data_IF_171435355350
#
_entry.id   IF_171435355350
#
_cell.length_a   1.000
_cell.length_b   1.000
_cell.length_c   1.000
_cell.angle_alpha   90.00
_cell.angle_beta   90.00
_cell.angle_gamma   90.00
#
_symmetry.space_group_name_H-M   'P 1'
#
loop_
_entity.id
_entity.type
_entity.pdbx_description
1 polymer ?
#
# COMPACT_ATOMS: atom_id res chain seq x y z
N UNK A 1 -21.98 1.69 3.13
CA UNK A 1 -21.20 2.95 3.03
C UNK A 1 -19.96 2.83 1.94
N UNK A 2 -19.59 3.05 0.93
CA UNK A 2 -18.31 3.21 0.71
C UNK A 2 -17.77 4.30 0.58
N UNK A 3 -16.77 4.19 1.28
CA UNK A 3 -15.77 5.68 1.67
C UNK A 3 -15.03 5.71 0.49
N UNK A 4 -15.01 6.47 -0.18
CA UNK A 4 -14.05 6.49 -1.40
C UNK A 4 -12.36 7.21 -0.91
N UNK A 5 -11.14 6.52 -1.10
CA UNK A 5 -9.79 6.97 -0.67
C UNK A 5 -9.19 7.12 -1.84
N UNK A 6 -7.96 8.10 -1.36
CA UNK A 6 -6.81 7.86 -2.61
C UNK A 6 -6.02 7.66 -2.75
N UNK A 7 -5.51 6.88 -4.17
CA UNK A 7 -4.46 6.01 -3.77
C UNK A 7 -3.09 6.64 -3.44
N UNK A 8 -2.99 7.79 -3.07
CA UNK A 8 -1.32 8.07 -2.58
C UNK A 8 -1.79 7.69 -0.61
N UNK A 9 -3.01 7.46 -0.68
CA UNK A 9 -3.09 7.38 1.33
C UNK A 9 -3.27 5.54 1.13
N UNK A 10 -3.85 4.95 -0.34
CA UNK A 10 -3.63 3.49 -0.53
C UNK A 10 -2.46 2.97 -0.35
N UNK A 11 -1.63 3.98 -1.02
CA UNK A 11 0.29 3.70 -1.25
C UNK A 11 0.65 4.12 0.14
N UNK A 12 0.57 4.65 1.01
CA UNK A 12 1.73 4.98 2.02
C UNK A 12 0.95 4.46 3.27
N UNK A 13 -0.10 3.60 3.01
CA UNK A 13 -0.71 2.90 3.80
C UNK A 13 0.25 1.27 3.91
N UNK A 14 0.85 0.99 3.30
CA UNK A 14 1.10 0.12 2.50
C UNK A 14 0.20 -0.87 1.73
N UNK A 15 -0.64 -0.99 2.12
CA UNK A 15 -1.79 -1.68 1.28
C UNK A 15 -1.27 -2.03 -0.14
N UNK A 16 -0.97 -0.85 -0.94
CA UNK A 16 -0.06 -1.60 -2.37
C UNK A 16 0.42 -2.23 -2.54
N UNK A 17 1.41 -1.75 -1.82
CA UNK A 17 2.34 -3.33 -1.07
C UNK A 17 2.28 -4.36 -1.04
N UNK A 18 1.23 -5.05 -0.11
CA UNK A 18 0.30 -5.74 0.39
C UNK A 18 0.05 -6.49 -0.56
N UNK A 19 -0.84 -5.77 -1.18
CA UNK A 19 -1.25 -6.47 -2.41
C UNK A 19 -0.65 -6.94 -3.52
N UNK A 20 0.24 -6.18 -4.30
CA UNK A 20 1.16 -6.88 -4.78
C UNK A 20 1.78 -7.31 -4.43
N UNK A 21 1.99 -7.83 -3.34
CA UNK A 21 2.77 -9.35 -3.09
C UNK A 21 2.11 -10.33 -3.19
N UNK A 22 0.24 -10.63 -3.51
CA UNK A 22 -0.02 -11.47 -3.95
C UNK A 22 -0.14 -11.52 -5.74
N UNK A 23 -0.30 -10.39 -5.82
CA UNK A 23 0.25 -10.30 -7.57
C UNK A 23 1.07 -11.04 -8.23
N UNK A 24 2.28 -10.20 -7.11
CA UNK A 24 3.63 -10.96 -8.03
C UNK A 24 3.76 -12.31 -8.46
N UNK A 25 2.63 -13.06 -7.34
CA UNK A 25 3.17 -14.45 -7.54
C UNK A 25 2.44 -14.99 -8.78
N UNK A 26 1.51 -14.03 -9.46
CA UNK A 26 0.89 -14.39 -10.53
C UNK A 26 1.47 -13.43 -11.75
N UNK A 27 2.49 -12.68 -11.36
CA UNK A 27 3.28 -12.46 -12.41
C UNK A 27 2.94 -11.04 -12.61
N UNK A 28 1.98 -10.04 -11.44
CA UNK A 28 0.88 -8.67 -12.10
C UNK A 28 1.32 -7.93 -11.08
N UNK A 29 1.38 -6.56 -11.02
CA UNK A 29 1.69 -5.80 -10.16
C UNK A 29 0.69 -4.62 -10.47
N UNK A 30 0.33 -3.73 -9.87
CA UNK A 30 -0.10 -2.76 -9.81
C UNK A 30 0.89 -1.56 -9.45
N UNK A 31 1.15 -0.80 -10.97
CA UNK A 31 2.05 0.36 -10.84
C UNK A 31 1.30 2.08 -10.62
N UNK A 32 2.52 2.11 -9.44
CA UNK A 32 1.92 3.97 -9.44
C UNK A 32 2.91 4.51 -9.93
N UNK A 33 2.59 5.52 -11.50
CA UNK A 33 3.79 6.63 -11.88
C UNK A 33 3.81 7.37 -10.71
N UNK A 34 4.67 8.23 -9.37
CA UNK A 34 4.90 9.04 -8.71
C UNK A 34 6.02 9.77 -9.53
N UNK A 35 5.57 10.69 -10.03
CA UNK A 35 6.59 11.87 -10.04
C UNK A 35 7.39 12.46 -9.52
N UNK A 36 8.36 13.68 -9.80
CA UNK A 36 9.53 14.14 -9.21
C UNK A 36 9.02 15.38 -7.83
N UNK A 37 7.99 15.58 -8.04
CA UNK A 37 6.98 15.90 -6.95
C UNK A 37 5.88 15.33 -5.94
N UNK A 38 6.74 13.92 -5.73
CA UNK A 38 5.68 13.13 -5.60
C UNK A 38 4.03 12.84 -5.55
N UNK A 39 3.80 13.87 -6.55
CA UNK A 39 2.29 13.54 -7.36
C UNK A 39 2.21 11.90 -7.84
N UNK A 40 1.30 11.27 -8.07
CA UNK A 40 0.30 10.40 -8.48
C UNK A 40 -0.08 10.68 -10.36
N UNK A 41 0.66 10.43 -11.21
CA UNK A 41 0.29 10.42 -12.79
C UNK A 41 -0.91 9.64 -13.14
N UNK A 42 -0.42 8.56 -12.90
CA UNK A 42 -1.00 7.22 -13.25
C UNK A 42 -1.18 6.20 -12.40
N UNK A 43 -2.34 5.34 -12.50
CA UNK A 43 -2.13 4.45 -12.22
C UNK A 43 -2.59 2.86 -12.87
N UNK A 44 -1.76 1.94 -12.80
CA UNK A 44 -2.15 0.84 -13.96
C UNK A 44 -1.86 -0.43 -13.73
N UNK A 45 -2.54 -1.74 -13.66
CA UNK A 45 -2.04 -3.48 -14.07
C UNK A 45 -0.84 -2.99 -14.55
N UNK A 46 0.38 -4.06 -14.34
CA UNK A 46 1.67 -4.34 -15.36
C UNK A 46 1.75 -5.70 -15.00
N UNK A 47 2.40 -6.49 -16.66
CA UNK A 47 2.73 -7.68 -16.06
C UNK A 47 4.12 -7.63 -15.65
N UNK A 48 4.98 -8.42 -14.71
CA UNK A 48 5.83 -7.77 -14.13
C UNK A 48 7.20 -9.88 -13.37
N UNK A 49 8.22 -9.78 -13.57
CA UNK A 49 8.78 -11.06 -13.56
C UNK A 49 9.37 -11.24 -12.09
N UNK A 50 9.02 -9.55 -11.07
CA UNK A 50 9.25 -9.91 -9.74
C UNK A 50 8.33 -10.76 -9.10
N UNK A 51 9.22 -11.66 -8.54
CA UNK A 51 8.62 -12.64 -7.31
C UNK A 51 8.69 -12.00 -5.88
N UNK A 52 8.31 -10.92 -5.60
CA UNK A 52 8.71 -10.31 -4.11
C UNK A 52 8.82 -9.18 -4.23
N UNK A 53 9.37 -8.64 -3.14
CA UNK A 53 10.48 -7.56 -3.10
C UNK A 53 11.55 -8.18 -2.38
N UNK A 54 12.54 -6.93 -2.03
CA UNK A 54 13.40 -7.02 -1.43
C UNK A 54 13.43 -7.02 -0.05
N UNK A 55 14.86 -7.19 0.85
CA UNK A 55 14.25 -6.90 2.20
C UNK A 55 14.48 -5.75 2.83
N UNK A 56 14.97 -4.60 1.86
CA UNK A 56 14.39 -3.27 2.61
C UNK A 56 12.83 -3.04 2.07
N UNK A 57 12.52 -3.13 0.54
CA UNK A 57 10.85 -2.89 0.78
C UNK A 57 9.90 -3.32 1.56
N UNK A 58 10.32 -4.70 1.91
CA UNK A 58 9.55 -5.71 2.54
C UNK A 58 9.09 -4.94 4.39
N UNK A 59 10.55 -4.62 4.52
CA UNK A 59 10.26 -3.76 6.32
C UNK A 59 9.76 -2.82 5.91
N UNK A 60 10.14 -1.87 5.17
CA UNK A 60 9.00 -0.55 5.24
C UNK A 60 8.07 -1.04 4.68
N UNK A 61 7.22 -1.64 4.19
CA UNK A 61 6.18 -2.06 3.72
C UNK A 61 5.23 -2.62 4.71
N UNK A 62 5.99 -3.37 6.02
CA UNK A 62 5.45 -4.02 7.23
C UNK A 62 4.81 -3.20 8.03
N UNK A 63 5.69 -2.20 8.15
CA UNK A 63 6.57 -1.14 9.09
C UNK A 63 4.96 0.00 8.81
N UNK A 64 4.72 0.53 7.26
CA UNK A 64 3.88 1.24 7.16
C UNK A 64 2.48 0.37 7.24
N UNK A 65 2.12 -0.82 7.15
CA UNK A 65 1.02 -1.56 6.98
C UNK A 65 0.35 -1.85 8.54
N UNK A 66 1.61 -1.96 9.30
CA UNK A 66 1.59 -1.91 10.80
C UNK A 66 0.80 -0.75 11.92
N UNK A 67 1.54 0.25 11.08
CA UNK A 67 1.00 1.32 11.82
C UNK A 67 -0.07 1.99 11.26
N UNK A 68 -0.75 1.71 9.94
CA UNK A 68 -1.91 1.65 9.29
C UNK A 68 -2.96 1.15 9.69
N UNK A 69 -2.97 -0.42 10.24
CA UNK A 69 -3.79 -1.83 11.26
C UNK A 69 -4.23 -0.70 12.68
N UNK A 70 -3.11 -0.37 13.11
CA UNK A 70 -3.28 0.19 14.45
C UNK A 70 -3.72 1.53 14.69
N UNK A 71 -3.70 2.33 13.56
CA UNK A 71 -4.91 3.54 13.05
C UNK A 71 -6.19 2.92 13.16
N UNK A 72 -6.35 2.30 12.50
CA UNK A 72 -7.58 1.25 11.53
C UNK A 72 -8.20 0.63 12.92
N UNK A 73 -7.80 0.08 13.79
CA UNK A 73 -8.03 -0.61 15.20
C UNK A 73 -8.65 0.36 16.06
N UNK A 74 -7.79 1.68 16.65
CA UNK A 74 -8.05 2.44 17.06
C UNK A 74 -9.59 3.53 16.79
N UNK A 75 -9.54 3.85 15.36
CA UNK A 75 -10.59 4.19 14.76
C UNK A 75 -12.08 3.77 14.73
N UNK A 76 -12.17 2.03 14.89
CA UNK A 76 -12.92 1.24 14.79
C UNK A 76 -13.67 0.92 16.04
N UNK A 77 -13.24 0.75 17.09
CA UNK A 77 -12.97 0.59 18.28
C UNK A 77 -13.53 1.88 19.39
N UNK A 78 -12.79 3.27 18.73
CA UNK A 78 -13.69 4.39 19.21
C UNK A 78 -12.56 4.60 20.78
N UNK A 79 -11.35 4.01 20.62
CA UNK A 79 -10.82 4.12 21.91
C UNK A 79 -9.82 5.35 21.53
N UNK A 80 -9.84 6.74 21.69
CA UNK A 80 -8.84 7.74 21.72
C UNK A 80 -8.42 7.80 23.05
N UNK A 81 -6.99 7.37 22.86
CA UNK A 81 -5.71 7.68 23.60
C UNK A 81 -6.48 8.74 24.88
N UNK A 82 -6.43 8.14 25.87
CA UNK A 82 -6.64 8.85 26.92
C UNK A 82 -4.85 9.64 27.51
#
# INVERSE_FOLDING_TARGET
MIEVRTWEEFRRSGLLWWVNRGLHLFGWAIVAKVEDDGSISAIYPARTQYRGFDSQAEAEGFAALNAHMLANAAAQLGVTKE
#
